data_IF_655909038383
#
_entry.id   IF_655909038383
#
_cell.length_a   1.000
_cell.length_b   1.000
_cell.length_c   1.000
_cell.angle_alpha   90.00
_cell.angle_beta   90.00
_cell.angle_gamma   90.00
#
_symmetry.space_group_name_H-M   'P 1'
#
loop_
_entity.id
_entity.type
_entity.pdbx_description
1 polymer ?
#
# COMPACT_ATOMS: atom_id res chain seq x y z
N UNK A 1 -14.35 -6.23 -19.36
CA UNK A 1 -14.97 -6.12 -18.91
C UNK A 1 -15.50 -4.79 -18.82
N UNK A 2 -16.58 -4.23 -18.70
CA UNK A 2 -17.35 -2.60 -18.94
C UNK A 2 -17.39 -2.17 -17.74
N UNK A 3 -17.51 -0.95 -17.60
CA UNK A 3 -17.82 0.15 -16.37
C UNK A 3 -19.15 0.30 -16.08
N UNK A 4 -20.12 -0.43 -17.00
CA UNK A 4 -21.45 -0.03 -16.66
C UNK A 4 -22.22 -0.67 -15.63
N UNK A 5 -21.62 -1.80 -14.94
CA UNK A 5 -22.20 -2.57 -13.50
C UNK A 5 -21.22 -2.21 -12.66
N UNK A 6 -20.08 -1.87 -12.50
CA UNK A 6 -19.66 -1.15 -11.65
C UNK A 6 -19.84 -0.19 -10.43
N UNK A 7 -20.87 0.89 -11.52
CA UNK A 7 -21.39 2.04 -11.13
C UNK A 7 -22.87 1.86 -10.38
N UNK A 8 -23.15 0.26 -9.91
CA UNK A 8 -24.39 -0.11 -9.34
C UNK A 8 -23.93 -0.56 -8.10
N UNK A 9 -22.70 -0.63 -8.00
CA UNK A 9 -21.95 -1.29 -6.54
C UNK A 9 -22.75 0.35 -5.43
N UNK A 10 -23.30 -0.50 -4.48
CA UNK A 10 -23.91 0.58 -3.04
C UNK A 10 -22.54 0.84 -2.17
N UNK A 11 -21.37 1.59 -2.37
CA UNK A 11 -20.41 1.93 -1.38
C UNK A 11 -20.90 2.86 -0.84
N UNK A 12 -19.88 3.02 0.49
CA UNK A 12 -20.09 3.51 1.61
C UNK A 12 -19.57 5.03 0.98
N UNK A 13 -19.92 6.40 1.56
CA UNK A 13 -19.22 7.78 0.95
C UNK A 13 -17.93 7.95 1.34
N UNK A 14 -17.29 7.10 1.75
CA UNK A 14 -15.73 7.27 1.82
C UNK A 14 -14.92 6.31 1.13
N UNK A 15 -15.95 5.30 0.24
CA UNK A 15 -15.08 4.72 -0.77
C UNK A 15 -15.28 5.49 -2.09
N UNK A 16 -13.81 5.76 -2.92
CA UNK A 16 -13.91 6.38 -3.93
C UNK A 16 -13.71 5.18 -4.51
N UNK A 17 -14.26 4.55 -5.88
CA UNK A 17 -14.18 3.76 -7.02
C UNK A 17 -13.91 4.15 -8.26
N UNK A 18 -12.80 4.13 -8.95
CA UNK A 18 -12.92 4.86 -10.22
C UNK A 18 -13.77 3.41 -11.33
N UNK A 19 -15.02 3.48 -11.93
CA UNK A 19 -14.98 1.82 -12.68
C UNK A 19 -13.91 2.43 -13.93
N UNK A 20 -13.31 3.16 -14.01
CA UNK A 20 -12.57 3.11 -15.87
C UNK A 20 -10.94 2.10 -14.83
N UNK A 21 -10.77 3.20 -13.99
CA UNK A 21 -9.62 2.26 -13.17
C UNK A 21 -9.71 0.58 -12.70
N UNK A 22 -10.75 0.62 -12.10
CA UNK A 22 -10.92 -0.89 -11.45
C UNK A 22 -10.94 -1.32 -12.95
N UNK A 23 -11.88 -0.90 -14.23
CA UNK A 23 -11.89 -1.89 -15.59
C UNK A 23 -10.06 -2.21 -16.09
N UNK A 24 -9.61 -1.65 -15.62
CA UNK A 24 -8.43 -1.33 -16.39
C UNK A 24 -7.33 -2.28 -15.37
N UNK A 25 -7.48 -2.09 -14.28
CA UNK A 25 -7.04 -3.29 -13.53
C UNK A 25 -7.18 -4.62 -13.62
N UNK A 26 -8.58 -4.62 -13.50
CA UNK A 26 -9.22 -6.22 -13.98
C UNK A 26 -8.72 -6.74 -15.53
N UNK A 27 -8.95 -5.81 -16.60
CA UNK A 27 -8.21 -6.31 -18.10
C UNK A 27 -6.56 -6.70 -17.78
N UNK A 28 -6.05 -5.42 -17.17
CA UNK A 28 -4.65 -6.26 -16.80
C UNK A 28 -4.22 -7.19 -16.25
N UNK A 29 -4.91 -7.49 -15.10
CA UNK A 29 -4.50 -8.87 -14.68
C UNK A 29 -5.15 -9.73 -15.12
N UNK A 30 -6.22 -9.68 -16.22
CA UNK A 30 -6.85 -10.90 -16.93
C UNK A 30 -5.80 -11.29 -18.21
N UNK A 31 -4.99 -9.97 -18.70
CA UNK A 31 -4.31 -10.14 -19.79
C UNK A 31 -3.48 -11.52 -19.90
N UNK A 32 -2.99 -10.75 -17.86
CA UNK A 32 -1.48 -11.69 -17.73
C UNK A 32 -1.72 -12.75 -17.34
N UNK A 33 -2.71 -13.07 -16.48
CA UNK A 33 -3.41 -14.65 -16.58
C UNK A 33 -3.40 -15.46 -17.83
N UNK A 34 -4.27 -14.53 -18.85
CA UNK A 34 -4.20 -15.19 -19.93
C UNK A 34 -3.28 -15.89 -20.60
N UNK A 35 -2.07 -14.81 -20.47
CA UNK A 35 -0.35 -15.37 -20.91
C UNK A 35 -0.30 -16.30 -20.27
N UNK A 36 -0.30 -16.80 -19.41
CA UNK A 36 0.41 -17.73 -18.41
C UNK A 36 1.16 -17.07 -17.34
N UNK A 37 0.85 -15.72 -16.58
CA UNK A 37 1.81 -15.25 -15.75
C UNK A 37 1.13 -15.60 -14.46
N UNK A 38 1.59 -15.78 -13.35
CA UNK A 38 1.17 -15.65 -12.11
C UNK A 38 1.49 -14.28 -11.66
N UNK A 39 -0.08 -13.89 -11.57
CA UNK A 39 -0.32 -12.79 -11.06
C UNK A 39 -1.07 -12.68 -9.33
N UNK A 40 -1.63 -13.18 -9.05
CA UNK A 40 -1.94 -13.18 -7.47
C UNK A 40 -1.09 -14.80 -7.03
N UNK A 41 -0.22 -14.61 -5.65
CA UNK A 41 0.26 -15.20 -5.32
C UNK A 41 0.02 -15.34 -3.71
N UNK A 42 -0.41 -16.92 -3.03
CA UNK A 42 -0.85 -17.58 -1.81
C UNK A 42 0.84 -17.11 -0.87
N UNK A 43 0.69 -16.15 0.24
CA UNK A 43 1.98 -16.02 1.05
C UNK A 43 1.78 -17.21 2.11
N UNK A 44 0.63 -18.07 2.38
CA UNK A 44 0.65 -18.97 3.10
C UNK A 44 0.50 -20.50 2.52
N UNK A 45 1.16 -21.80 3.34
CA UNK A 45 1.23 -22.98 2.61
C UNK A 45 -0.14 -23.60 3.08
N UNK A 46 -0.78 -24.70 2.28
CA UNK A 46 -1.80 -25.31 2.27
C UNK A 46 -2.12 -25.81 4.00
N UNK A 47 -0.80 -26.26 4.59
CA UNK A 47 -0.63 -26.43 6.24
C UNK A 47 -1.43 -25.67 7.11
N UNK A 48 -0.99 -23.98 6.58
CA UNK A 48 -1.44 -23.37 7.55
C UNK A 48 -2.73 -22.41 7.07
N UNK A 49 -3.24 -22.66 6.16
CA UNK A 49 -4.60 -22.69 5.49
C UNK A 49 -5.58 -23.63 6.36
N UNK A 50 -4.77 -24.79 6.08
CA UNK A 50 -5.95 -26.10 7.15
C UNK A 50 -5.75 -25.48 8.49
N UNK A 51 -4.87 -25.05 9.33
CA UNK A 51 -4.88 -24.73 10.73
C UNK A 51 -5.87 -23.69 10.47
N UNK A 52 -6.23 -22.66 9.49
CA UNK A 52 -6.72 -21.16 9.76
C UNK A 52 -7.13 -21.17 8.64
N UNK A 53 -8.22 -21.18 8.34
CA UNK A 53 -9.09 -20.88 7.29
C UNK A 53 -9.35 -19.23 6.93
N UNK A 54 -9.04 -18.55 7.56
CA UNK A 54 -8.88 -17.17 7.46
C UNK A 54 -7.95 -16.80 6.38
N UNK A 55 -7.23 -17.43 6.15
CA UNK A 55 -5.75 -17.23 5.61
C UNK A 55 -6.37 -17.62 4.03
N UNK A 56 -6.85 -18.28 3.41
CA UNK A 56 -7.03 -19.13 2.04
C UNK A 56 -7.50 -17.58 1.27
N UNK A 57 -8.07 -16.88 1.39
CA UNK A 57 -7.58 -15.64 0.48
C UNK A 57 -7.05 -14.48 0.73
N UNK A 58 -6.01 -14.77 1.38
CA UNK A 58 -4.94 -14.14 1.82
C UNK A 58 -3.45 -14.20 0.78
N UNK A 59 -3.20 -13.26 0.39
CA UNK A 59 -2.08 -12.73 -0.98
C UNK A 59 -1.36 -11.89 -1.76
N UNK A 60 -0.95 -12.12 -2.24
CA UNK A 60 -0.52 -10.67 -3.23
C UNK A 60 -0.63 -11.17 -4.70
N UNK A 61 -1.61 -9.83 -5.02
CA UNK A 61 -1.51 -9.13 -6.64
C UNK A 61 -0.43 -8.63 -6.70
N UNK A 62 0.15 -9.17 -7.74
CA UNK A 62 1.91 -8.89 -8.70
C UNK A 62 1.26 -8.14 -9.80
N UNK A 63 2.05 -6.26 -9.55
CA UNK A 63 1.87 -5.43 -10.85
C UNK A 63 3.47 -5.66 -11.23
N UNK A 64 3.72 -6.52 -11.97
CA UNK A 64 5.46 -6.64 -12.53
C UNK A 64 5.53 -5.00 -13.38
N UNK A 65 6.62 -4.42 -12.94
CA UNK A 65 7.49 -3.35 -13.64
C UNK A 65 8.75 -3.97 -14.67
N UNK A 66 9.67 -3.33 -14.69
CA UNK A 66 11.09 -3.73 -15.25
C UNK A 66 12.04 -4.31 -14.37
N UNK A 67 12.40 -5.82 -14.95
CA UNK A 67 13.12 -6.79 -14.21
C UNK A 67 14.04 -6.19 -13.60
N UNK A 68 14.11 -6.55 -12.09
CA UNK A 68 15.04 -6.73 -11.45
C UNK A 68 15.24 -4.82 -10.13
N UNK A 69 13.81 -4.28 -11.08
CA UNK A 69 13.36 -2.77 -10.31
C UNK A 69 13.39 -3.57 -8.74
N UNK A 70 13.18 -2.52 -8.03
CA UNK A 70 12.91 -2.24 -6.89
C UNK A 70 10.74 -2.56 -6.61
N UNK A 71 10.74 -2.71 -5.31
CA UNK A 71 9.35 -3.02 -5.29
C UNK A 71 8.32 -1.90 -4.33
N UNK A 72 7.41 -1.90 -4.33
CA UNK A 72 6.61 -1.53 -3.32
C UNK A 72 5.53 -2.23 -2.82
N UNK A 73 5.08 -2.21 -1.58
CA UNK A 73 4.11 -3.22 -0.70
C UNK A 73 2.68 -2.08 -0.99
N UNK A 74 1.61 -2.35 -1.29
CA UNK A 74 0.61 -0.94 -1.70
C UNK A 74 -0.62 -1.84 -0.50
N UNK A 75 -1.36 -1.42 0.82
CA UNK A 75 -2.24 -2.05 1.60
C UNK A 75 -2.99 -1.09 1.27
N UNK A 76 -4.24 -1.06 0.84
CA UNK A 76 -5.35 -0.82 0.86
C UNK A 76 -6.21 0.09 2.50
N UNK A 77 -7.02 1.02 2.22
CA UNK A 77 -7.52 1.33 3.57
C UNK A 77 -8.53 0.28 4.04
N UNK A 78 -9.56 0.32 4.91
CA UNK A 78 -11.17 -0.09 5.14
C UNK A 78 -11.26 -0.14 6.36
N UNK A 79 -10.59 0.39 7.40
CA UNK A 79 -10.84 0.39 8.82
C UNK A 79 -10.62 -0.41 9.78
N UNK A 80 -9.34 -1.92 9.09
CA UNK A 80 -9.48 -3.05 9.69
C UNK A 80 -10.26 -4.01 9.87
N UNK A 81 -11.68 -3.53 8.99
CA UNK A 81 -12.41 -4.39 8.18
C UNK A 81 -12.71 -4.87 7.19
N UNK A 82 -12.13 -4.46 6.31
CA UNK A 82 -12.39 -4.94 4.94
C UNK A 82 -11.31 -4.10 4.17
N UNK A 83 -10.74 -5.15 2.98
CA UNK A 83 -10.04 -4.61 2.10
C UNK A 83 -10.80 -3.72 0.91
N UNK A 84 -10.50 -2.71 0.90
CA UNK A 84 -10.40 -1.64 -0.27
C UNK A 84 -9.87 -2.12 -1.31
N UNK A 85 -9.30 -3.05 -2.02
CA UNK A 85 -8.51 -2.81 -3.08
C UNK A 85 -8.44 -2.09 -3.87
N UNK A 86 -9.83 -2.09 -4.82
CA UNK A 86 -10.05 -1.37 -5.72
C UNK A 86 -9.85 0.37 -5.05
N UNK A 87 -9.83 0.47 -4.18
CA UNK A 87 -9.95 2.06 -3.79
C UNK A 87 -7.94 2.62 -4.00
N UNK A 88 -7.50 1.11 -3.17
CA UNK A 88 -6.09 2.59 -2.40
C UNK A 88 -5.07 1.38 -3.03
N UNK A 89 -5.27 0.14 -2.90
CA UNK A 89 -3.71 -0.62 -3.41
C UNK A 89 -3.70 -1.19 -4.58
N UNK A 90 -5.01 -1.71 -5.11
CA UNK A 90 -4.72 -2.44 -6.99
C UNK A 90 -4.29 -0.93 -7.89
N UNK A 91 -5.18 0.65 -7.66
CA UNK A 91 -5.04 1.36 -8.69
C UNK A 91 -3.24 1.92 -8.41
N UNK A 92 -2.99 1.94 -6.95
CA UNK A 92 -1.69 2.46 -6.59
C UNK A 92 -0.73 1.44 -7.20
N UNK A 93 -0.71 0.33 -7.13
CA UNK A 93 0.19 -0.82 -7.85
C UNK A 93 0.71 -0.75 -9.23
N UNK A 94 -0.83 -0.81 -9.69
CA UNK A 94 -0.68 -0.40 -11.35
C UNK A 94 0.11 0.73 -11.66
N UNK A 95 -0.59 2.01 -11.32
CA UNK A 95 0.50 3.23 -11.55
C UNK A 95 1.83 2.89 -10.47
N UNK A 96 2.10 2.20 -10.04
CA UNK A 96 3.56 2.29 -9.50
C UNK A 96 4.50 1.19 -10.89
N UNK A 97 3.40 0.56 -11.16
CA UNK A 97 4.24 -0.36 -12.16
C UNK A 97 4.66 0.09 -13.69
N UNK A 98 3.57 0.69 -14.22
CA UNK A 98 3.80 1.58 -14.82
C UNK A 98 4.86 2.76 -14.77
N UNK A 99 5.46 2.82 -14.08
CA UNK A 99 6.86 3.95 -13.67
C UNK A 99 8.12 3.07 -13.66
N UNK A 100 7.64 1.41 -14.18
CA UNK A 100 8.65 0.78 -14.25
C UNK A 100 9.48 0.04 -12.24
N UNK A 101 8.47 0.52 -11.40
CA UNK A 101 8.84 -0.34 -10.27
C UNK A 101 8.11 -1.69 -9.85
N UNK A 102 8.06 -2.61 -9.44
CA UNK A 102 7.32 -3.85 -9.18
C UNK A 102 6.57 -3.11 -8.19
N UNK A 103 5.34 -3.83 -8.01
CA UNK A 103 4.52 -3.53 -6.79
C UNK A 103 3.51 -4.28 -7.09
N UNK A 104 3.09 -4.51 -5.51
CA UNK A 104 2.70 -5.92 -4.74
C UNK A 104 1.37 -5.07 -4.16
N UNK A 105 -0.45 -5.74 -4.48
CA UNK A 105 -1.37 -4.82 -3.89
C UNK A 105 -1.47 -6.51 -2.67
N UNK A 106 -1.57 -6.43 -1.40
CA UNK A 106 -2.01 -6.95 -0.55
C UNK A 106 -3.07 -7.25 -0.06
N UNK A 107 -3.83 -8.03 -0.74
CA UNK A 107 -5.13 -8.76 0.41
C UNK A 107 -5.00 -9.45 1.30
N UNK A 108 -5.27 -8.89 2.99
CA UNK A 108 -5.02 -9.52 4.27
C UNK A 108 -6.43 -9.81 5.16
N UNK A 109 -6.04 -10.23 5.94
CA UNK A 109 -7.16 -10.94 7.07
C UNK A 109 -7.71 -9.66 7.80
N UNK A 110 -8.56 -9.25 8.21
CA UNK A 110 -9.69 -7.80 8.91
C UNK A 110 -9.05 -8.49 10.59
N UNK A 111 -8.72 -7.02 11.09
CA UNK A 111 -7.55 -7.36 12.43
C UNK A 111 -6.72 -6.41 12.23
N UNK A 112 -6.54 -5.63 13.27
CA UNK A 112 -5.01 -4.79 13.26
C UNK A 112 -3.90 -5.32 13.48
N UNK A 113 -3.70 -6.48 14.29
CA UNK A 113 -2.78 -7.24 14.34
C UNK A 113 -2.70 -8.37 13.51
N UNK A 114 -3.36 -9.15 13.02
CA UNK A 114 -3.74 -9.89 12.14
C UNK A 114 -3.33 -9.29 10.19
N UNK A 115 -3.47 -7.91 10.28
CA UNK A 115 -2.80 -7.90 9.36
C UNK A 115 -1.85 -7.02 9.13
N UNK A 116 -0.89 -6.85 10.34
CA UNK A 116 0.16 -6.76 10.74
C UNK A 116 1.22 -8.28 10.29
N UNK A 117 0.56 -9.06 11.08
CA UNK A 117 1.16 -10.15 11.00
C UNK A 117 1.48 -10.57 8.95
N UNK A 118 -0.10 -10.50 8.44
CA UNK A 118 -0.37 -11.12 6.87
C UNK A 118 0.66 -10.11 6.34
N UNK A 119 0.95 -8.72 6.59
CA UNK A 119 2.08 -7.95 5.37
C UNK A 119 3.35 -8.33 6.20
N UNK A 120 3.38 -8.80 7.12
CA UNK A 120 5.25 -9.19 7.96
C UNK A 120 5.39 -10.46 6.82
N UNK A 121 4.27 -11.45 6.85
CA UNK A 121 4.48 -12.72 6.11
C UNK A 121 4.76 -12.30 4.56
N UNK A 122 4.06 -11.39 3.85
CA UNK A 122 4.55 -10.77 3.08
C UNK A 122 5.58 -10.37 2.14
N UNK A 123 6.07 -10.02 3.10
CA UNK A 123 7.29 -9.47 2.82
C UNK A 123 8.32 -10.27 2.95
N UNK A 124 8.64 -10.71 3.87
CA UNK A 124 9.48 -12.41 3.87
C UNK A 124 8.94 -13.08 2.29
N UNK A 125 7.61 -13.47 2.57
CA UNK A 125 7.58 -14.01 0.62
C UNK A 125 8.09 -13.04 -0.35
N UNK A 126 7.90 -11.90 -0.17
CA UNK A 126 8.79 -11.54 -1.62
C UNK A 126 10.36 -11.52 -1.17
N UNK A 127 10.96 -11.50 0.01
CA UNK A 127 12.46 -11.49 0.10
C UNK A 127 12.73 -13.11 -0.62
N UNK A 128 12.26 -13.91 0.20
CA UNK A 128 12.46 -15.31 -0.03
C UNK A 128 12.12 -15.42 -1.64
N UNK A 129 11.21 -15.05 -2.56
CA UNK A 129 11.24 -15.30 -3.83
C UNK A 129 11.79 -14.42 -4.93
N UNK A 130 12.61 -13.42 -4.12
CA UNK A 130 12.93 -12.11 -5.13
C UNK A 130 13.71 -12.36 -6.39
N UNK A 131 14.60 -13.59 -6.50
CA UNK A 131 15.22 -14.07 -7.65
C UNK A 131 13.73 -14.20 -8.97
N UNK A 132 12.87 -15.56 -8.63
CA UNK A 132 11.87 -15.64 -9.19
C UNK A 132 10.95 -14.51 -9.26
N UNK A 133 10.40 -13.61 -8.78
CA UNK A 133 9.79 -12.24 -8.89
C UNK A 133 10.33 -11.70 -9.38
N UNK A 134 11.96 -11.80 -9.76
CA UNK A 134 12.40 -10.49 -10.71
C UNK A 134 13.04 -9.33 -10.13
N UNK A 135 12.88 -9.05 -8.94
CA UNK A 135 12.66 -7.87 -7.65
C UNK A 135 13.85 -7.88 -7.14
N UNK A 136 14.32 -5.97 -7.00
CA UNK A 136 15.31 -6.16 -5.93
C UNK A 136 14.83 -5.89 -4.84
N UNK A 137 15.47 -6.35 -3.94
CA UNK A 137 15.10 -6.36 -2.06
C UNK A 137 15.51 -4.71 -1.60
N UNK A 138 16.52 -4.22 -2.21
CA UNK A 138 16.99 -3.55 -1.72
C UNK A 138 16.18 -2.42 -1.67
N UNK A 139 16.39 -1.49 -1.14
CA UNK A 139 15.16 -0.13 -1.33
C UNK A 139 13.77 0.16 -1.50
N UNK A 140 13.27 -1.28 -0.77
CA UNK A 140 11.48 -1.47 -1.32
C UNK A 140 10.96 -0.18 -0.17
N UNK A 141 9.54 -0.40 -0.40
CA UNK A 141 8.77 0.91 0.27
C UNK A 141 7.66 -0.34 0.77
N UNK A 142 7.02 1.10 1.67
CA UNK A 142 5.34 0.45 2.13
C UNK A 142 4.60 1.63 1.98
N UNK A 143 3.44 1.42 1.11
CA UNK A 143 2.50 2.50 1.07
C UNK A 143 1.13 1.85 1.35
N UNK A 144 0.04 2.66 2.13
CA UNK A 144 -0.83 2.19 3.17
C UNK A 144 -1.83 3.91 2.76
N UNK A 145 -3.19 3.47 2.98
CA UNK A 145 -4.39 4.37 2.92
C UNK A 145 -4.79 4.21 4.37
N UNK A 146 -5.65 5.14 4.96
CA UNK A 146 -6.50 5.39 5.97
C UNK A 146 -5.96 4.27 7.12
N UNK A 147 -6.35 3.79 7.92
CA UNK A 147 -6.21 2.41 8.71
C UNK A 147 -4.77 1.59 8.06
N UNK A 148 -4.41 1.53 6.87
CA UNK A 148 -3.07 0.88 6.68
C UNK A 148 -1.78 1.73 6.18
N UNK A 149 -2.21 2.92 6.22
CA UNK A 149 -1.19 3.70 6.39
C UNK A 149 -0.48 3.46 7.96
N UNK A 150 -1.22 2.89 9.16
CA UNK A 150 -0.33 2.95 10.66
C UNK A 150 0.12 1.55 10.30
N UNK A 151 -0.51 0.57 9.59
CA UNK A 151 0.10 -0.65 9.51
C UNK A 151 1.54 -0.39 8.50
N UNK A 152 1.66 -0.04 7.39
CA UNK A 152 2.69 0.22 6.78
C UNK A 152 3.82 1.46 7.64
N UNK A 153 3.47 2.26 8.69
CA UNK A 153 4.53 3.22 9.53
C UNK A 153 4.92 1.94 10.66
N UNK A 154 4.26 0.75 11.43
CA UNK A 154 4.53 -0.07 12.18
C UNK A 154 5.42 -1.00 12.09
N UNK A 155 4.76 -1.60 10.09
CA UNK A 155 5.72 -2.46 10.24
C UNK A 155 7.48 -1.79 9.75
N UNK A 156 7.37 -0.46 9.18
CA UNK A 156 7.90 0.75 9.17
C UNK A 156 9.32 0.20 9.94
N UNK A 157 8.69 0.91 11.44
CA UNK A 157 9.43 1.40 12.70
C UNK A 157 9.69 -0.25 13.29
N UNK A 158 9.18 -1.33 13.52
CA UNK A 158 9.34 -2.28 14.23
C UNK A 158 9.82 -3.58 13.36
N UNK A 159 9.87 -3.36 11.95
CA UNK A 159 10.16 -4.37 11.04
C UNK A 159 9.10 -5.95 10.68
N UNK A 160 9.50 -6.60 10.01
CA UNK A 160 8.31 -7.09 9.68
C UNK A 160 8.67 -8.57 11.14
N UNK A 161 9.91 -8.63 11.83
CA UNK A 161 10.01 -10.08 12.76
C UNK A 161 9.16 -9.30 14.27
N UNK A 162 8.75 -7.84 14.40
CA UNK A 162 7.77 -7.82 15.16
C UNK A 162 6.33 -8.32 15.04
N UNK A 163 6.15 -9.06 13.83
CA UNK A 163 4.54 -9.18 13.55
C UNK A 163 4.90 -10.58 12.91
N UNK A 164 5.86 -11.89 13.03
CA UNK A 164 6.30 -13.00 12.80
C UNK A 164 6.35 -12.94 11.84
N UNK A 165 7.31 -12.32 10.86
CA UNK A 165 7.84 -12.48 9.96
C UNK A 165 9.55 -12.47 9.98
N UNK A 166 10.27 -12.77 9.09
CA UNK A 166 11.66 -12.30 8.58
C UNK A 166 12.80 -11.08 9.21
N UNK A 167 13.98 -11.09 10.23
CA UNK A 167 14.25 -10.21 10.16
C UNK A 167 14.65 -9.38 9.37
N UNK A 168 14.09 -8.89 8.12
CA UNK A 168 14.66 -8.03 7.01
C UNK A 168 15.04 -6.64 7.81
N UNK A 169 15.82 -5.90 6.48
CA UNK A 169 16.04 -4.91 6.34
C UNK A 169 14.99 -3.72 6.37
N UNK A 170 15.16 -2.39 7.15
CA UNK A 170 14.20 -1.61 6.93
C UNK A 170 13.07 -0.85 5.60
N UNK A 171 12.23 -0.92 5.18
CA UNK A 171 12.07 -0.26 4.07
C UNK A 171 12.84 1.31 3.92
N UNK A 172 13.48 1.77 2.62
CA UNK A 172 13.70 2.72 2.41
C UNK A 172 13.02 4.24 2.17
N UNK A 173 11.31 3.84 1.88
CA UNK A 173 10.45 4.75 2.44
C UNK A 173 8.88 4.11 3.19
N UNK A 174 8.31 5.31 3.61
CA UNK A 174 6.75 4.92 4.01
C UNK A 174 5.78 5.84 3.42
N UNK A 175 5.23 5.18 2.70
CA UNK A 175 4.24 6.40 1.96
C UNK A 175 2.97 6.13 2.18
N UNK A 176 2.25 7.39 3.14
CA UNK A 176 0.88 7.27 3.72
C UNK A 176 -0.35 8.01 3.42
N UNK A 177 -1.09 7.80 3.36
CA UNK A 177 -2.40 8.60 3.06
C UNK A 177 -3.33 8.75 3.84
N UNK A 178 -3.83 9.37 3.73
CA UNK A 178 -5.36 10.03 5.05
C UNK A 178 -5.39 9.25 6.18
N UNK A 179 -4.04 9.49 6.88
CA UNK A 179 -4.49 8.41 8.26
C UNK A 179 -4.39 9.63 9.74
N UNK A 180 -4.65 9.03 10.43
CA UNK A 180 -4.83 9.59 12.02
C UNK A 180 -3.81 9.16 12.68
N UNK A 181 -3.26 8.24 12.18
CA UNK A 181 -1.55 8.00 12.71
C UNK A 181 -0.56 9.08 13.68
N UNK A 182 -0.25 9.04 14.80
CA UNK A 182 0.00 10.24 15.41
C UNK A 182 1.68 9.48 16.11
N UNK A 183 1.48 8.18 16.22
CA UNK A 183 3.13 7.60 17.20
C UNK A 183 4.05 7.66 16.31
N UNK A 184 5.06 7.84 16.44
CA UNK A 184 6.49 7.89 16.27
C UNK A 184 7.82 6.90 16.87
N UNK A 185 9.14 6.63 16.21
CA UNK A 185 9.90 6.67 17.10
C UNK A 185 11.15 7.26 16.30
N UNK A 186 12.54 6.92 16.62
CA UNK A 186 13.70 7.22 15.93
C UNK A 186 14.13 6.28 15.21
N UNK A 187 13.98 5.06 14.96
CA UNK A 187 14.01 4.01 14.08
C UNK A 187 12.52 4.36 12.88
N UNK A 188 11.94 4.97 12.93
CA UNK A 188 11.02 5.19 11.59
C UNK A 188 11.67 6.01 10.48
N UNK A 189 11.70 4.54 9.45
CA UNK A 189 12.27 5.03 8.50
C UNK A 189 11.51 6.25 7.43
N UNK A 190 12.16 6.75 6.32
CA UNK A 190 12.13 7.99 5.37
C UNK A 190 10.56 7.83 5.45
N UNK A 191 9.61 8.95 5.76
CA UNK A 191 8.15 8.90 5.19
C UNK A 191 7.63 10.35 4.44
N UNK A 192 7.07 9.69 3.60
CA UNK A 192 6.29 10.63 3.15
C UNK A 192 4.11 10.66 3.40
N UNK A 193 3.75 11.57 3.38
CA UNK A 193 2.63 11.94 3.44
C UNK A 193 1.50 12.76 2.68
N UNK A 194 0.52 12.20 2.62
CA UNK A 194 -0.86 13.11 2.19
C UNK A 194 -1.99 13.45 2.80
N UNK A 195 -2.55 14.61 2.66
CA UNK A 195 -4.30 14.35 3.43
C UNK A 195 -5.02 15.33 2.45
N UNK A 196 -6.32 15.37 2.60
CA UNK A 196 -6.82 16.15 2.26
C UNK A 196 -7.52 17.37 3.65
N UNK A 197 -7.46 18.42 3.64
CA UNK A 197 -7.94 19.67 4.64
C UNK A 197 -9.51 19.35 5.17
N UNK A 198 -10.15 18.61 3.99
CA UNK A 198 -11.54 18.42 4.28
C UNK A 198 -11.74 17.05 4.91
N UNK A 199 -10.91 16.26 4.75
CA UNK A 199 -11.19 14.73 5.47
C UNK A 199 -12.01 14.76 6.80
N UNK A 200 -13.26 14.17 7.09
CA UNK A 200 -13.51 13.87 8.42
C UNK A 200 -13.45 13.03 9.14
N UNK A 201 -12.43 11.88 8.81
CA UNK A 201 -12.06 10.82 9.34
C UNK A 201 -10.70 11.01 9.89
N UNK A 202 -9.34 11.30 9.34
CA UNK A 202 -8.03 12.04 9.54
C UNK A 202 -8.09 13.41 9.67
N UNK A 203 -7.32 13.94 10.67
CA UNK A 203 -7.07 15.40 10.56
C UNK A 203 -5.74 15.47 10.08
N UNK A 204 -5.77 16.42 9.40
CA UNK A 204 -4.04 17.08 8.51
C UNK A 204 -3.47 17.37 9.71
N UNK A 205 -3.56 17.91 10.09
CA UNK A 205 -2.78 18.41 11.71
C UNK A 205 -2.17 17.69 12.26
N UNK A 206 -2.84 16.09 12.79
CA UNK A 206 -1.92 14.97 13.48
C UNK A 206 -1.23 14.49 12.15
N UNK A 207 -0.98 14.39 11.34
CA UNK A 207 0.27 13.92 9.94
C UNK A 207 0.83 14.77 10.08
N UNK A 208 0.54 16.37 10.55
CA UNK A 208 1.75 17.74 9.75
C UNK A 208 2.57 17.07 11.53
N UNK A 209 1.71 17.28 11.96
CA UNK A 209 3.04 17.12 13.71
C UNK A 209 3.72 15.85 13.85
N UNK A 210 2.94 14.92 13.00
CA UNK A 210 3.54 13.82 13.30
C UNK A 210 5.36 13.42 12.15
N UNK A 211 4.72 14.01 11.40
CA UNK A 211 6.42 14.11 10.27
C UNK A 211 6.99 15.67 10.87
N UNK A 212 6.57 16.33 10.89
CA UNK A 212 7.54 17.45 11.95
C UNK A 212 8.31 17.06 13.10
N UNK A 213 7.71 16.57 14.18
CA UNK A 213 8.35 15.96 15.13
C UNK A 213 9.33 14.47 14.30
N UNK A 214 9.24 13.82 13.42
CA UNK A 214 10.35 12.58 13.17
C UNK A 214 11.16 13.41 12.04
N UNK A 215 10.81 15.00 11.65
CA UNK A 215 12.06 15.83 10.56
C UNK A 215 13.20 16.00 12.33
N UNK A 216 12.15 16.31 13.29
CA UNK A 216 12.94 17.13 14.40
C UNK A 216 14.14 15.88 14.49
N UNK A 217 13.99 14.50 14.34
CA UNK A 217 14.93 13.43 14.77
C UNK A 217 15.58 13.29 13.53
N UNK A 218 15.83 14.34 12.62
CA UNK A 218 16.38 13.85 11.48
C UNK A 218 16.01 12.89 10.45
N UNK A 219 14.91 12.34 10.61
CA UNK A 219 14.40 11.75 9.51
C UNK A 219 13.63 12.30 8.10
N UNK A 220 14.20 11.45 6.90
CA UNK A 220 13.64 12.71 5.91
C UNK A 220 12.08 12.65 5.84
N UNK A 221 11.19 13.67 5.66
CA UNK A 221 10.05 13.70 5.34
C UNK A 221 9.68 14.46 4.89
N UNK A 222 8.31 14.51 4.04
CA UNK A 222 7.80 15.30 2.90
C UNK A 222 6.48 14.96 3.51
N UNK A 223 5.60 15.75 3.29
CA UNK A 223 4.05 16.38 3.48
C UNK A 223 3.41 17.04 2.91
N UNK A 224 2.15 16.87 2.49
CA UNK A 224 1.34 17.36 1.41
C UNK A 224 0.15 17.79 1.54
N UNK A 225 -0.85 18.10 2.10
CA UNK A 225 -2.48 18.68 2.49
C UNK A 225 -2.87 19.34 1.21
N UNK A 226 -3.99 19.05 1.29
CA UNK A 226 -4.70 19.36 -0.01
C UNK A 226 -6.41 20.16 0.47
N UNK A 227 -6.53 21.30 -0.18
CA UNK A 227 -7.76 22.11 0.58
C UNK A 227 -9.03 21.82 -0.23
N UNK A 228 -9.87 21.71 0.94
CA UNK A 228 -10.98 20.93 0.60
C UNK A 228 -11.49 19.45 -0.13
N UNK A 229 -10.30 18.38 -0.11
CA UNK A 229 -10.15 17.45 -0.44
C UNK A 229 -10.67 16.59 0.94
N UNK A 230 -11.76 15.38 0.59
CA UNK A 230 -11.80 14.50 1.70
C UNK A 230 -11.37 13.32 1.60
N UNK A 231 -10.98 12.64 2.49
CA UNK A 231 -11.18 11.00 2.61
C UNK A 231 -11.26 10.26 1.60
N UNK A 232 -10.14 9.58 1.30
CA UNK A 232 -10.44 8.23 0.55
C UNK A 232 -10.35 8.88 -0.71
N UNK A 233 -9.42 9.30 -1.37
CA UNK A 233 -9.21 10.05 -2.74
C UNK A 233 -8.51 9.37 -3.27
N UNK A 234 -7.82 8.13 -3.25
CA UNK A 234 -7.10 7.22 -4.02
C UNK A 234 -5.76 7.82 -4.67
N UNK A 235 -6.10 7.58 -5.95
CA UNK A 235 -4.81 8.65 -6.96
C UNK A 235 -5.51 9.91 -7.45
N UNK A 236 -6.67 10.40 -6.61
CA UNK A 236 -6.65 12.21 -6.53
C UNK A 236 -6.81 12.72 -8.25
N UNK A 237 -7.12 11.56 -8.85
CA UNK A 237 -7.75 12.21 -10.15
C UNK A 237 -8.47 12.89 -10.84
N UNK A 238 -8.50 13.74 -11.52
CA UNK A 238 -9.37 15.19 -11.65
C UNK A 238 -9.60 15.70 -10.03
N UNK A 239 -8.49 16.05 -9.03
CA UNK A 239 -8.75 16.62 -7.78
C UNK A 239 -7.38 17.59 -7.83
N UNK A 240 -7.49 18.05 -6.99
CA UNK A 240 -6.26 18.88 -6.41
C UNK A 240 -5.10 18.15 -5.97
N UNK A 241 -5.08 16.90 -5.67
CA UNK A 241 -4.36 15.83 -5.47
C UNK A 241 -3.58 15.38 -6.26
N UNK A 242 -4.16 15.86 -7.56
CA UNK A 242 -3.99 15.08 -8.85
C UNK A 242 -2.03 15.40 -8.85
N UNK A 243 -1.57 13.88 -9.12
CA UNK A 243 -0.10 13.98 -9.61
C UNK A 243 0.88 13.74 -8.27
N UNK A 244 0.09 13.83 -6.96
CA UNK A 244 0.92 13.20 -5.41
C UNK A 244 1.58 11.89 -5.55
N UNK A 245 1.16 10.90 -6.30
CA UNK A 245 2.00 9.61 -6.30
C UNK A 245 2.91 9.84 -7.12
N UNK A 246 3.33 10.52 -8.09
CA UNK A 246 4.80 11.25 -8.86
C UNK A 246 5.56 11.75 -7.82
N UNK A 247 5.23 12.21 -6.92
CA UNK A 247 5.90 12.93 -5.73
C UNK A 247 6.14 11.97 -5.20
N UNK A 248 5.10 11.24 -4.71
CA UNK A 248 5.65 10.14 -3.48
C UNK A 248 6.62 8.80 -4.06
N UNK A 249 6.66 8.58 -5.64
CA UNK A 249 7.38 7.78 -6.05
C UNK A 249 8.99 8.89 -5.98
N UNK A 250 9.01 10.08 -6.67
CA UNK A 250 10.31 10.81 -6.41
C UNK A 250 10.89 10.86 -5.30
N UNK A 251 10.03 11.12 -4.00
CA UNK A 251 10.56 10.57 -2.54
C UNK A 251 11.35 9.62 -2.20
N UNK A 252 10.14 8.44 -2.68
CA UNK A 252 11.32 6.95 -2.23
C UNK A 252 12.16 6.92 -3.48
N UNK A 253 12.45 7.37 -4.44
CA UNK A 253 13.79 7.42 -5.24
C UNK A 253 14.80 8.02 -4.65
N UNK A 254 14.55 9.19 -3.98
CA UNK A 254 15.61 10.03 -3.37
C UNK A 254 15.97 8.86 -2.05
N UNK A 255 15.63 8.29 -1.45
CA UNK A 255 15.89 7.53 -0.40
C UNK A 255 16.82 6.34 -0.32
N UNK A 256 16.81 5.88 -1.71
CA UNK A 256 17.24 4.45 -2.41
C UNK A 256 18.70 5.30 -2.44
#
# INVERSE_FOLDING_TARGET
>A
MSGDTLGELQLTWYNNIDPNETVEIANTLWQRANAGETVFYDIYTEEEKAEDPDKEDTGLFFFKGDPGANFAVCNAGGGFAYVGAMQDSCPHALEISKRGYNAFALIYRPGAQTACEDLARAISFIFEHAEELEVDTKGYSFWGGSARARMAAWLGSYGPAAFGGDDLPQPSAVIMQYTGHSDYTENDPPTFACVGEGDGIANWRTMERRLTAMSTLGIPTEFHHYPGLPHGFGLGTGTVAEGWLDEAVAFWKAQM
#
